data_IF_257482207811
#
_entry.id   IF_257482207811
#
_cell.length_a   1.000
_cell.length_b   1.000
_cell.length_c   1.000
_cell.angle_alpha   90.00
_cell.angle_beta   90.00
_cell.angle_gamma   90.00
#
_symmetry.space_group_name_H-M   'P 1'
#
loop_
_entity.id
_entity.type
_entity.pdbx_description
1 polymer ?
#
# COMPACT_ATOMS: atom_id res chain seq x y z
N UNK A 1 -5.41 -20.64 -25.13
CA UNK A 1 -5.99 -19.35 -24.62
C UNK A 1 -7.76 -19.76 -24.12
N UNK A 2 -7.81 -19.09 -22.67
CA UNK A 2 -8.54 -19.33 -21.71
C UNK A 2 -9.22 -17.78 -22.04
N UNK A 3 -10.55 -17.95 -22.45
CA UNK A 3 -12.11 -17.28 -22.05
C UNK A 3 -12.23 -16.76 -20.92
N UNK A 4 -11.84 -15.85 -19.61
CA UNK A 4 -12.67 -15.82 -18.57
C UNK A 4 -13.44 -14.86 -18.25
N UNK A 5 -14.72 -14.65 -18.46
CA UNK A 5 -15.83 -14.06 -17.63
C UNK A 5 -16.41 -13.80 -16.27
N UNK A 6 -16.43 -12.25 -15.74
CA UNK A 6 -16.27 -12.04 -13.99
C UNK A 6 -18.33 -11.55 -14.62
N UNK A 7 -19.17 -12.53 -14.05
CA UNK A 7 -20.69 -11.41 -14.09
C UNK A 7 -20.82 -10.62 -13.38
N UNK A 8 -20.36 -10.49 -12.00
CA UNK A 8 -20.63 -9.48 -10.59
C UNK A 8 -19.20 -9.24 -10.59
N UNK A 9 -19.02 -8.40 -9.91
CA UNK A 9 -17.19 -8.02 -9.31
C UNK A 9 -17.62 -8.19 -7.73
N UNK A 10 -18.90 -7.90 -7.12
CA UNK A 10 -18.96 -8.04 -5.93
C UNK A 10 -19.08 -9.84 -5.84
N UNK A 11 -19.28 -10.69 -6.19
CA UNK A 11 -18.96 -12.08 -6.75
C UNK A 11 -17.60 -12.33 -6.15
N UNK A 12 -17.13 -13.46 -4.82
CA UNK A 12 -15.79 -13.85 -4.52
C UNK A 12 -15.63 -14.60 -6.08
N UNK A 13 -14.18 -14.83 -6.53
CA UNK A 13 -13.64 -15.61 -7.22
C UNK A 13 -13.77 -17.13 -7.11
N UNK A 14 -14.28 -17.14 -8.44
CA UNK A 14 -14.47 -18.98 -8.41
C UNK A 14 -13.40 -20.00 -8.60
N UNK A 15 -12.32 -19.62 -9.21
CA UNK A 15 -11.07 -20.07 -9.66
C UNK A 15 -10.13 -19.54 -9.72
N UNK A 16 -8.71 -19.88 -10.20
CA UNK A 16 -7.28 -19.38 -10.47
C UNK A 16 -7.05 -18.24 -11.67
N UNK A 17 -8.12 -18.49 -12.86
CA UNK A 17 -8.16 -17.59 -14.17
C UNK A 17 -9.08 -16.26 -13.76
N UNK A 18 -10.09 -16.29 -12.93
CA UNK A 18 -11.10 -14.96 -12.58
C UNK A 18 -10.35 -14.58 -11.44
N UNK A 19 -9.33 -15.16 -10.83
CA UNK A 19 -8.33 -14.56 -9.37
C UNK A 19 -7.42 -13.70 -9.87
N UNK A 20 -7.00 -14.39 -11.20
CA UNK A 20 -5.46 -13.72 -12.07
C UNK A 20 -6.57 -12.20 -12.85
N UNK A 21 -7.59 -12.17 -13.44
CA UNK A 21 -8.02 -11.59 -14.03
C UNK A 21 -8.53 -10.32 -13.12
N UNK A 22 -9.28 -10.53 -11.97
CA UNK A 22 -9.17 -9.44 -10.85
C UNK A 22 -8.19 -8.68 -10.89
N UNK A 23 -6.87 -9.07 -10.42
CA UNK A 23 -5.86 -8.53 -9.81
C UNK A 23 -5.34 -8.04 -11.84
N UNK A 24 -5.47 -8.08 -12.84
CA UNK A 24 -5.03 -7.99 -13.60
C UNK A 24 -6.21 -6.41 -13.95
N UNK A 25 -7.38 -6.31 -13.87
CA UNK A 25 -8.14 -5.28 -13.57
C UNK A 25 -7.81 -4.19 -12.72
N UNK A 26 -7.21 -4.77 -11.28
CA UNK A 26 -6.82 -3.31 -10.83
C UNK A 26 -5.23 -2.82 -11.31
N UNK A 27 -4.62 -3.80 -11.95
CA UNK A 27 -3.42 -3.21 -12.65
C UNK A 27 -3.54 -2.07 -13.72
N UNK A 28 -4.16 -2.72 -14.33
CA UNK A 28 -4.64 -1.57 -15.44
C UNK A 28 -5.66 -0.97 -15.23
N UNK A 29 -5.76 -0.39 -14.17
CA UNK A 29 -6.84 0.69 -13.38
C UNK A 29 -8.11 0.66 -13.85
N UNK A 30 -8.65 -0.81 -13.98
CA UNK A 30 -10.23 -0.69 -14.92
C UNK A 30 -10.90 -1.05 -13.62
N UNK A 31 -10.43 -1.24 -12.59
CA UNK A 31 -11.17 -1.20 -11.05
C UNK A 31 -10.67 -0.22 -9.72
N UNK A 32 -10.70 -0.17 -9.22
CA UNK A 32 -9.55 0.54 -7.99
C UNK A 32 -9.84 0.00 -7.19
N UNK A 33 -8.84 0.02 -6.49
CA UNK A 33 -8.96 -1.09 -4.81
C UNK A 33 -10.12 -1.25 -4.16
N UNK A 34 -10.62 -2.23 -3.49
CA UNK A 34 -12.00 -2.59 -3.59
C UNK A 34 -13.23 -2.57 -4.20
N UNK A 35 -13.36 -2.36 -5.68
CA UNK A 35 -13.86 -2.37 -6.51
C UNK A 35 -14.63 -3.70 -6.93
N UNK A 36 -13.59 -4.35 -6.28
CA UNK A 36 -14.03 -5.80 -6.84
C UNK A 36 -13.58 -6.91 -5.26
N UNK A 37 -14.87 -8.02 -5.19
CA UNK A 37 -14.41 -8.82 -3.97
C UNK A 37 -13.20 -9.63 -4.39
N UNK A 38 -12.87 -9.89 -3.41
CA UNK A 38 -11.39 -10.61 -3.29
C UNK A 38 -10.99 -11.79 -2.31
N UNK A 39 -12.02 -11.90 -1.59
CA UNK A 39 -12.81 -13.28 -0.91
C UNK A 39 -12.53 -14.63 -1.37
N UNK A 40 -11.35 -15.46 -0.31
CA UNK A 40 -10.58 -16.36 -0.75
C UNK A 40 -9.92 -16.49 -2.03
N UNK A 41 -9.22 -15.45 -2.65
CA UNK A 41 -8.48 -15.46 -3.38
C UNK A 41 -7.16 -16.31 -3.44
N UNK A 42 -6.60 -16.54 -1.90
CA UNK A 42 -5.72 -17.60 -1.75
C UNK A 42 -5.77 -19.05 -1.87
N UNK A 43 -7.14 -19.27 -1.92
CA UNK A 43 -7.34 -20.70 -2.16
C UNK A 43 -7.30 -21.12 -3.57
N UNK A 44 -7.41 -19.92 -4.53
CA UNK A 44 -7.01 -20.32 -5.86
C UNK A 44 -6.15 -20.05 -6.48
N UNK A 45 -4.94 -19.54 -5.97
CA UNK A 45 -4.21 -19.34 -6.59
C UNK A 45 -2.57 -20.36 -5.26
N UNK A 46 -2.19 -20.68 -6.23
CA UNK A 46 -0.84 -21.66 -5.87
C UNK A 46 0.79 -21.00 -5.79
N UNK A 47 1.54 -21.50 -5.27
CA UNK A 47 2.67 -20.97 -5.38
C UNK A 47 3.27 -21.59 -6.66
N UNK A 48 3.99 -20.35 -7.53
CA UNK A 48 4.38 -20.56 -9.03
C UNK A 48 5.48 -20.17 -9.10
N UNK A 49 6.62 -20.70 -10.03
CA UNK A 49 7.81 -20.48 -10.14
C UNK A 49 7.58 -19.52 -11.05
N UNK A 50 7.93 -17.86 -11.34
CA UNK A 50 8.39 -17.06 -12.18
C UNK A 50 9.67 -17.21 -12.63
N UNK A 51 8.92 -17.50 -14.00
CA UNK A 51 10.62 -16.87 -14.64
C UNK A 51 10.28 -16.68 -16.15
N UNK A 52 11.68 -15.90 -16.72
CA UNK A 52 11.42 -15.41 -18.27
C UNK A 52 10.95 -16.19 -19.22
N UNK A 53 10.52 -17.21 -18.61
CA UNK A 53 9.72 -18.17 -19.42
C UNK A 53 8.42 -18.28 -18.92
N UNK A 54 7.94 -17.67 -18.24
CA UNK A 54 6.80 -17.90 -17.61
C UNK A 54 6.48 -18.53 -16.18
N UNK A 55 5.44 -18.59 -16.07
CA UNK A 55 5.20 -19.56 -14.89
C UNK A 55 5.37 -20.66 -15.02
N UNK A 56 6.18 -21.52 -14.13
CA UNK A 56 6.21 -22.82 -14.07
C UNK A 56 5.88 -23.29 -12.45
N UNK A 57 5.14 -24.41 -12.48
CA UNK A 57 4.68 -25.54 -11.34
C UNK A 57 5.83 -25.49 -10.56
N UNK A 58 6.13 -25.44 -9.40
CA UNK A 58 6.91 -25.80 -8.02
C UNK A 58 7.32 -27.22 -8.13
N UNK A 59 6.39 -27.86 -8.54
CA UNK A 59 6.93 -29.68 -8.39
C UNK A 59 7.91 -30.04 -9.74
N UNK A 60 8.68 -30.51 -9.50
CA UNK A 60 9.84 -31.17 -10.58
C UNK A 60 10.14 -29.52 -11.25
N UNK A 61 10.09 -29.05 -10.69
CA UNK A 61 10.95 -27.46 -11.62
C UNK A 61 12.40 -27.58 -11.89
N UNK A 62 13.38 -28.56 -11.06
CA UNK A 62 14.65 -28.69 -11.36
C UNK A 62 14.61 -29.24 -13.06
N UNK A 63 13.85 -30.10 -13.14
CA UNK A 63 13.63 -30.78 -14.34
C UNK A 63 13.29 -29.64 -15.60
N UNK A 64 12.07 -29.08 -15.18
CA UNK A 64 11.67 -28.17 -16.35
C UNK A 64 12.54 -26.81 -16.78
N UNK A 65 13.65 -26.71 -15.57
CA UNK A 65 14.75 -25.61 -15.37
C UNK A 65 15.17 -26.24 -16.68
N UNK A 66 15.84 -27.82 -16.13
CA UNK A 66 17.18 -28.16 -17.37
C UNK A 66 16.61 -28.40 -18.31
N UNK A 67 15.35 -28.12 -18.90
CA UNK A 67 14.97 -28.30 -20.23
C UNK A 67 14.65 -26.65 -20.77
N UNK A 68 14.37 -26.01 -19.77
CA UNK A 68 14.55 -24.69 -20.31
C UNK A 68 15.91 -23.92 -20.66
N UNK A 69 16.79 -24.31 -19.88
CA UNK A 69 18.09 -24.10 -20.42
C UNK A 69 18.39 -24.33 -21.68
N UNK A 70 18.10 -25.35 -22.23
CA UNK A 70 18.46 -25.77 -23.71
C UNK A 70 17.74 -24.37 -24.98
N UNK A 71 17.00 -23.42 -24.84
CA UNK A 71 16.34 -22.23 -25.21
C UNK A 71 17.39 -21.09 -24.72
N UNK A 72 18.30 -21.14 -23.28
CA UNK A 72 19.05 -19.78 -22.87
C UNK A 72 19.15 -19.72 -21.91
N UNK A 73 19.70 -18.90 -20.67
CA UNK A 73 19.60 -18.70 -18.90
C UNK A 73 18.05 -18.70 -18.68
N UNK A 74 17.97 -19.64 -17.86
CA UNK A 74 17.07 -19.23 -17.13
C UNK A 74 16.79 -18.35 -15.44
N UNK A 75 16.33 -17.37 -16.20
CA UNK A 75 16.22 -16.68 -14.53
C UNK A 75 14.75 -16.67 -13.39
N UNK A 76 14.50 -17.10 -12.46
CA UNK A 76 13.78 -16.87 -11.56
C UNK A 76 13.70 -15.82 -10.87
N UNK A 77 12.37 -15.05 -11.23
CA UNK A 77 12.35 -13.85 -10.35
C UNK A 77 11.73 -14.04 -9.06
N UNK A 78 10.65 -14.97 -8.82
CA UNK A 78 10.10 -15.20 -7.34
C UNK A 78 9.30 -16.36 -7.13
N UNK A 79 9.46 -17.14 -6.37
CA UNK A 79 8.43 -18.23 -5.82
C UNK A 79 7.55 -17.74 -5.10
N UNK A 80 6.26 -17.44 -5.73
CA UNK A 80 4.94 -16.95 -4.94
C UNK A 80 3.66 -17.19 -5.67
N UNK A 81 2.65 -16.59 -5.07
CA UNK A 81 1.53 -16.60 -6.02
C UNK A 81 1.30 -15.58 -6.50
N UNK A 82 1.78 -14.28 -6.37
CA UNK A 82 1.79 -13.26 -6.91
C UNK A 82 3.08 -12.80 -7.81
N UNK A 83 2.88 -12.37 -9.03
CA UNK A 83 4.03 -12.25 -10.11
C UNK A 83 4.28 -10.63 -9.85
N UNK A 84 5.42 -10.44 -10.03
CA UNK A 84 5.68 -8.77 -10.37
C UNK A 84 4.59 -8.28 -11.36
N UNK A 85 4.01 -6.90 -11.07
CA UNK A 85 2.98 -6.09 -11.83
C UNK A 85 4.15 -6.03 -13.45
N UNK A 86 5.05 -5.25 -13.01
CA UNK A 86 5.50 -5.22 -14.41
C UNK A 86 5.96 -6.46 -15.84
N UNK A 87 5.85 -7.60 -15.25
CA UNK A 87 5.83 -8.75 -15.76
C UNK A 87 4.66 -8.75 -16.84
N UNK A 88 3.68 -8.42 -16.53
CA UNK A 88 2.39 -8.77 -17.20
C UNK A 88 1.85 -6.89 -17.58
N UNK A 89 1.77 -5.94 -16.81
CA UNK A 89 1.23 -4.65 -16.64
C UNK A 89 2.12 -3.90 -16.73
N UNK A 90 2.67 -2.84 -18.07
CA UNK A 90 3.34 -1.87 -17.50
C UNK A 90 2.50 -0.32 -17.51
N UNK A 91 1.78 -0.43 -16.50
CA UNK A 91 1.08 1.39 -16.46
C UNK A 91 1.82 2.29 -17.50
N UNK A 92 1.55 3.11 -17.91
CA UNK A 92 1.54 5.04 -17.56
C UNK A 92 1.57 5.68 -16.81
N UNK A 93 2.54 6.52 -17.24
CA UNK A 93 2.34 7.74 -15.98
C UNK A 93 3.20 7.44 -14.68
N UNK A 94 3.99 6.22 -14.41
CA UNK A 94 4.41 5.73 -13.15
C UNK A 94 5.43 5.32 -13.47
N UNK A 95 6.59 5.59 -12.21
CA UNK A 95 7.80 4.99 -12.36
C UNK A 95 7.92 3.80 -11.00
N UNK A 96 8.49 2.67 -11.78
CA UNK A 96 8.67 1.92 -10.31
C UNK A 96 9.91 1.65 -10.49
N UNK A 97 11.09 1.90 -9.33
CA UNK A 97 12.43 1.26 -9.14
C UNK A 97 12.92 -0.25 -9.12
N UNK A 98 12.06 -0.57 -8.75
CA UNK A 98 12.32 -2.16 -8.67
C UNK A 98 11.41 -2.69 -9.13
N UNK A 99 11.07 -4.14 -9.74
CA UNK A 99 10.01 -4.69 -10.14
C UNK A 99 9.51 -5.30 -9.09
N UNK A 100 10.06 -5.93 -8.06
CA UNK A 100 10.12 -6.80 -7.26
C UNK A 100 9.36 -6.04 -6.18
N UNK A 101 9.49 -4.78 -6.18
CA UNK A 101 8.28 -4.60 -5.17
C UNK A 101 7.13 -4.27 -5.16
N UNK A 102 6.70 -4.33 -6.14
CA UNK A 102 5.07 -4.00 -6.57
C UNK A 102 4.61 -5.38 -7.56
N UNK A 103 3.77 -5.95 -6.65
CA UNK A 103 2.52 -7.03 -6.94
C UNK A 103 1.51 -6.93 -7.80
N UNK A 104 1.62 -7.81 -9.07
CA UNK A 104 0.33 -7.92 -9.43
C UNK A 104 -1.09 -8.05 -8.98
N UNK A 105 -1.98 -6.83 -8.77
CA UNK A 105 -3.17 -6.65 -8.43
C UNK A 105 -2.85 -5.23 -7.61
N UNK A 106 -1.68 -4.36 -7.61
CA UNK A 106 -1.93 -3.19 -7.34
C UNK A 106 -2.31 -2.43 -8.21
N UNK A 107 -2.68 -0.98 -7.65
CA UNK A 107 -3.43 -0.12 -8.18
C UNK A 107 -2.38 0.76 -8.18
N UNK A 108 -1.58 1.17 -9.07
CA UNK A 108 -0.60 2.68 -9.49
C UNK A 108 -1.75 3.93 -10.16
N UNK A 109 -1.98 4.94 -9.67
CA UNK A 109 -2.72 6.29 -10.34
C UNK A 109 -1.14 6.85 -11.19
N UNK A 110 -1.40 7.69 -12.10
CA UNK A 110 -0.48 8.41 -12.71
C UNK A 110 -0.35 9.31 -11.76
N UNK A 111 1.44 9.81 -12.33
CA UNK A 111 2.17 10.35 -11.16
C UNK A 111 3.07 9.90 -10.22
N UNK A 112 2.41 8.98 -10.07
CA UNK A 112 2.75 7.87 -8.82
C UNK A 112 4.36 7.36 -8.86
N UNK A 113 5.29 7.39 -8.22
CA UNK A 113 6.75 6.98 -8.43
C UNK A 113 6.62 6.26 -7.02
N UNK A 114 7.17 4.69 -7.55
CA UNK A 114 7.27 3.67 -6.32
C UNK A 114 9.09 3.55 -6.59
N UNK A 115 9.39 4.06 -5.53
CA UNK A 115 11.29 4.29 -5.41
C UNK A 115 11.42 2.48 -5.31
N UNK A 116 13.12 2.68 -5.08
CA UNK A 116 13.73 1.37 -4.86
C UNK A 116 12.90 0.22 -3.70
N UNK A 117 13.16 0.65 -2.30
CA UNK A 117 12.60 0.21 -1.03
C UNK A 117 11.35 0.70 -1.17
N UNK A 118 10.22 1.42 -2.32
CA UNK A 118 8.92 1.10 -1.60
C UNK A 118 8.37 0.00 -1.73
N UNK A 119 7.15 -0.49 -1.35
CA UNK A 119 6.89 -1.88 -1.71
C UNK A 119 5.13 -1.45 -1.95
N UNK A 120 4.14 -1.74 -2.83
CA UNK A 120 3.00 -2.15 -2.94
C UNK A 120 2.52 -3.66 -3.15
N UNK A 121 1.32 -3.74 -2.37
CA UNK A 121 0.54 -4.75 -2.30
C UNK A 121 -0.45 -5.07 -3.04
N UNK A 122 -1.01 -6.16 -3.06
CA UNK A 122 -2.46 -6.57 -4.08
C UNK A 122 -3.57 -5.75 -3.76
N UNK A 123 -4.61 -5.31 -4.38
CA UNK A 123 -6.08 -4.49 -4.16
C UNK A 123 -5.32 -3.39 -3.20
N UNK A 124 -4.24 -2.03 -3.37
CA UNK A 124 -3.99 -1.74 -2.77
C UNK A 124 -3.01 -0.60 -4.09
N UNK A 125 -2.48 0.62 -3.24
CA UNK A 125 -1.77 1.76 -3.87
C UNK A 125 -2.57 3.07 -4.16
N UNK A 126 -2.04 3.62 -4.77
CA UNK A 126 -2.34 5.12 -4.93
C UNK A 126 -3.69 5.48 -5.41
N UNK A 127 -4.37 6.50 -5.04
CA UNK A 127 -5.30 7.01 -6.16
C UNK A 127 -5.58 8.58 -6.57
N UNK A 128 -3.73 8.98 -6.60
CA UNK A 128 -3.60 9.98 -7.47
C UNK A 128 -1.80 9.74 -7.16
N UNK A 129 -1.14 11.40 -7.57
CA UNK A 129 0.47 11.10 -7.82
C UNK A 129 0.84 11.27 -6.51
N UNK A 130 2.22 10.30 -6.08
CA UNK A 130 2.56 9.96 -4.78
C UNK A 130 3.73 9.61 -4.99
N UNK A 131 4.58 9.48 -3.90
CA UNK A 131 5.72 8.63 -3.36
C UNK A 131 5.78 7.87 -2.98
N UNK A 132 6.68 6.79 -3.03
CA UNK A 132 6.34 5.59 -2.36
C UNK A 132 7.63 5.07 -1.63
N UNK A 133 8.40 5.46 -0.53
CA UNK A 133 9.55 4.76 -0.44
C UNK A 133 9.42 3.95 0.76
N UNK A 134 8.03 3.39 1.54
CA UNK A 134 7.61 2.91 2.15
C UNK A 134 6.63 1.84 1.88
N UNK A 135 6.12 1.00 2.81
CA UNK A 135 5.13 -0.40 2.58
C UNK A 135 3.83 0.36 2.50
N UNK A 136 3.29 0.26 1.33
CA UNK A 136 1.38 -0.15 1.09
C UNK A 136 0.66 -1.24 1.27
N UNK A 137 -0.07 -1.71 2.49
CA UNK A 137 0.10 -3.10 2.70
C UNK A 137 -1.32 -3.28 1.85
N UNK A 138 -1.48 -4.98 1.69
CA UNK A 138 -2.75 -5.16 0.98
C UNK A 138 -3.87 -4.61 1.82
N UNK A 139 -4.50 -4.05 0.45
CA UNK A 139 -6.14 -3.58 0.96
C UNK A 139 -6.11 -2.16 1.33
N UNK A 140 -4.58 -1.05 1.66
CA UNK A 140 -3.94 0.25 1.74
C UNK A 140 -4.61 0.66 0.58
N UNK A 141 -5.17 1.97 0.60
CA UNK A 141 -4.90 3.15 -0.09
C UNK A 141 -4.54 4.41 0.45
N UNK A 142 -3.91 4.87 -0.54
CA UNK A 142 -3.23 6.37 -0.44
C UNK A 142 -4.02 7.59 -1.51
N UNK A 143 -4.07 8.48 -0.71
CA UNK A 143 -4.65 10.10 -1.60
C UNK A 143 -3.79 10.58 -2.15
N UNK A 144 -3.92 11.47 -3.29
CA UNK A 144 -3.38 12.26 -4.26
C UNK A 144 -2.59 13.40 -3.25
N UNK A 145 -1.36 13.23 -3.95
CA UNK A 145 -0.08 14.20 -3.30
C UNK A 145 0.57 13.36 -1.67
N UNK A 146 0.02 12.38 -1.70
CA UNK A 146 0.50 11.48 0.12
C UNK A 146 2.06 11.19 -0.11
N UNK A 147 2.84 11.67 0.36
CA UNK A 147 4.17 10.97 0.61
C UNK A 147 4.50 10.12 1.76
N UNK A 148 4.58 8.62 1.31
CA UNK A 148 5.25 7.92 2.15
C UNK A 148 6.79 7.44 1.89
N UNK A 149 7.27 8.23 3.36
CA UNK A 149 8.52 7.91 3.33
C UNK A 149 9.40 6.73 3.45
N UNK A 150 10.80 6.55 3.62
CA UNK A 150 11.62 5.91 3.17
C UNK A 150 11.40 4.89 4.60
N UNK A 151 11.25 3.62 4.49
CA UNK A 151 11.04 2.72 5.26
C UNK A 151 9.54 2.85 5.84
N UNK A 152 8.96 3.76 5.85
CA UNK A 152 7.48 3.52 6.41
C UNK A 152 6.62 2.47 6.31
N UNK A 153 5.96 2.47 7.07
CA UNK A 153 4.53 1.19 7.28
C UNK A 153 3.62 1.25 7.52
N UNK A 154 2.64 1.44 6.85
CA UNK A 154 1.09 1.20 7.17
C UNK A 154 0.62 -0.42 6.70
N UNK A 155 -0.30 -0.37 8.68
CA UNK A 155 -1.07 -1.79 9.15
C UNK A 155 -2.04 -1.89 7.82
N UNK A 156 -2.07 -3.22 7.09
CA UNK A 156 -3.22 -3.31 6.46
C UNK A 156 -4.38 -3.14 6.88
N UNK A 157 -4.74 -3.02 8.23
CA UNK A 157 -6.09 -3.60 9.10
C UNK A 157 -5.77 -2.40 10.55
N UNK A 158 -6.68 -1.85 11.33
CA UNK A 158 -6.96 -0.98 12.43
C UNK A 158 -6.26 -2.01 13.75
N UNK A 159 -5.05 -1.92 14.12
CA UNK A 159 -4.02 -2.77 14.68
C UNK A 159 -5.30 -3.30 16.37
N UNK A 160 -4.98 -4.03 16.75
CA UNK A 160 -5.41 -4.56 17.88
C UNK A 160 -6.84 -5.73 17.72
N UNK A 161 -7.38 -5.99 16.00
CA UNK A 161 -8.00 -7.13 15.62
C UNK A 161 -9.20 -6.54 14.71
N UNK A 162 -9.09 -5.17 14.47
CA UNK A 162 -9.96 -4.33 13.77
C UNK A 162 -10.10 -5.30 11.93
N UNK A 163 -11.28 -5.02 11.44
CA UNK A 163 -11.80 -5.72 10.31
C UNK A 163 -11.26 -4.28 9.32
N UNK A 164 -11.25 -3.11 9.92
CA UNK A 164 -11.02 -1.53 9.17
C UNK A 164 -9.63 -1.54 8.66
N UNK A 165 -10.32 -1.46 6.97
CA UNK A 165 -9.10 -1.30 5.98
C UNK A 165 -8.51 0.16 6.65
N UNK A 166 -7.18 -0.21 6.90
CA UNK A 166 -6.34 1.54 7.14
C UNK A 166 -6.24 2.04 5.63
N UNK A 167 -6.66 3.12 5.55
CA UNK A 167 -6.56 4.46 4.41
C UNK A 167 -5.68 5.63 5.04
N UNK A 168 -4.84 6.29 3.64
CA UNK A 168 -4.35 7.40 3.79
C UNK A 168 -5.08 8.57 3.04
N UNK A 169 -5.36 9.39 3.80
CA UNK A 169 -6.00 10.68 3.07
C UNK A 169 -4.78 11.44 1.67
N UNK A 170 -5.58 12.67 1.48
CA UNK A 170 -4.74 13.54 0.31
C UNK A 170 -3.49 14.12 1.22
N UNK A 171 -3.06 14.43 0.85
CA UNK A 171 -1.39 15.48 0.98
C UNK A 171 -1.05 15.09 2.07
N UNK A 172 -0.87 13.91 2.66
CA UNK A 172 -0.35 12.96 3.69
C UNK A 172 1.17 13.05 3.99
N UNK A 173 1.81 13.16 4.85
CA UNK A 173 3.04 12.93 4.71
C UNK A 173 3.15 12.10 5.66
N UNK A 174 3.81 10.82 5.86
CA UNK A 174 5.04 9.56 6.48
C UNK A 174 6.16 9.94 6.80
N UNK A 175 6.70 10.15 7.81
CA UNK A 175 8.41 10.48 8.01
C UNK A 175 8.66 8.74 7.81
N UNK A 176 9.76 9.41 7.55
CA UNK A 176 10.87 8.18 7.11
C UNK A 176 11.53 6.82 8.45
N UNK A 177 10.96 6.28 8.71
CA UNK A 177 11.01 4.69 9.39
C UNK A 177 9.60 5.03 10.11
N UNK A 178 8.67 5.90 10.32
CA UNK A 178 7.32 6.20 10.38
C UNK A 178 6.40 4.63 10.65
N UNK A 179 5.45 4.40 11.54
CA UNK A 179 4.66 3.06 11.45
C UNK A 179 2.99 3.76 11.78
N UNK A 180 1.87 3.20 10.48
CA UNK A 180 0.97 3.42 11.26
C UNK A 180 -0.26 2.47 11.11
N UNK A 181 -0.86 2.27 12.22
CA UNK A 181 -1.86 1.32 12.07
C UNK A 181 -3.39 1.80 12.51
N UNK A 182 -3.41 2.87 12.04
CA UNK A 182 -4.54 3.47 12.18
C UNK A 182 -5.24 4.23 10.74
N UNK A 183 -6.42 4.79 10.11
CA UNK A 183 -6.23 5.43 8.63
C UNK A 183 -6.27 6.74 9.18
N UNK A 184 -5.56 7.54 8.51
CA UNK A 184 -5.05 9.26 8.27
C UNK A 184 -6.64 10.04 7.52
N UNK A 185 -6.79 11.10 7.72
CA UNK A 185 -7.62 11.85 6.89
C UNK A 185 -6.43 12.87 6.15
N UNK A 186 -7.14 14.04 5.27
CA UNK A 186 -6.19 14.62 4.58
C UNK A 186 -5.37 15.54 5.48
N UNK A 187 -4.23 15.80 4.82
CA UNK A 187 -3.70 16.95 5.43
C UNK A 187 -2.65 16.53 6.64
N UNK A 188 -2.57 15.08 7.15
CA UNK A 188 -1.98 14.52 7.88
C UNK A 188 -0.43 14.23 8.15
N UNK A 189 0.20 14.05 9.21
CA UNK A 189 1.82 13.98 8.91
C UNK A 189 1.77 13.55 10.15
N UNK A 190 2.97 12.22 9.99
CA UNK A 190 3.51 11.55 11.08
C UNK A 190 4.97 11.51 11.11
N UNK A 191 5.15 12.32 12.27
CA UNK A 191 7.09 12.40 12.59
C UNK A 191 7.53 11.21 11.74
N UNK A 192 8.90 11.17 11.40
CA UNK A 192 10.05 10.32 11.35
C UNK A 192 10.06 9.58 12.90
N UNK A 193 10.66 8.02 12.54
CA UNK A 193 10.44 7.08 13.69
C UNK A 193 9.54 7.18 14.34
N UNK A 194 8.14 7.63 13.99
CA UNK A 194 7.19 7.45 15.39
C UNK A 194 6.15 6.58 15.03
N UNK A 195 6.13 5.25 15.30
CA UNK A 195 4.93 4.28 15.32
C UNK A 195 3.61 4.41 16.22
N UNK A 196 2.35 4.53 15.44
CA UNK A 196 1.05 5.05 16.14
C UNK A 196 -0.16 3.89 15.72
N UNK A 197 -0.77 3.34 16.59
CA UNK A 197 -1.27 2.27 16.66
C UNK A 197 -2.37 2.54 17.37
N UNK A 198 -3.49 1.51 17.23
CA UNK A 198 -4.68 1.94 17.82
C UNK A 198 -4.82 2.10 19.40
N UNK A 199 -4.02 1.06 20.06
CA UNK A 199 -3.33 1.20 21.53
C UNK A 199 -2.81 2.37 22.13
N UNK A 200 -2.40 3.19 21.02
CA UNK A 200 -1.18 4.26 21.41
C UNK A 200 -1.76 5.19 22.59
N UNK A 201 -1.19 5.97 23.69
CA UNK A 201 -1.83 6.79 24.16
C UNK A 201 -1.26 8.40 23.86
N UNK A 202 -1.78 8.85 23.24
CA UNK A 202 -1.68 9.95 22.32
C UNK A 202 -2.21 11.81 23.10
N UNK A 203 -1.76 12.42 23.40
CA UNK A 203 -2.43 13.70 23.95
C UNK A 203 -2.01 14.50 22.99
N UNK A 204 -3.58 14.62 23.60
CA UNK A 204 -4.11 15.67 22.33
C UNK A 204 -3.89 17.41 22.51
N UNK A 205 -4.09 18.28 21.71
CA UNK A 205 -3.68 19.68 21.64
C UNK A 205 -4.59 20.41 20.70
N UNK A 206 -5.00 21.70 20.86
CA UNK A 206 -5.61 22.44 19.97
C UNK A 206 -6.86 22.43 19.11
N UNK A 207 -7.10 22.55 17.88
CA UNK A 207 -8.00 22.28 17.23
C UNK A 207 -8.54 20.34 16.94
N UNK A 208 -7.04 19.55 17.32
CA UNK A 208 -7.59 18.07 17.45
C UNK A 208 -8.23 17.64 18.31
N UNK A 209 -7.92 18.67 20.14
CA UNK A 209 -8.84 17.92 21.75
C UNK A 209 -10.13 18.92 21.23
N UNK A 210 -10.40 19.93 21.02
CA UNK A 210 -11.44 20.46 20.23
C UNK A 210 -12.15 19.61 19.48
N UNK A 211 -12.23 19.34 18.29
CA UNK A 211 -12.52 18.04 17.53
C UNK A 211 -13.31 16.63 18.15
N UNK A 212 -12.23 16.32 19.14
CA UNK A 212 -12.55 15.16 19.95
C UNK A 212 -13.60 15.47 21.32
N UNK A 213 -14.17 16.88 21.39
CA UNK A 213 -14.51 17.09 22.74
C UNK A 213 -13.80 16.98 24.28
N UNK A 214 -12.32 16.94 24.21
CA UNK A 214 -11.73 16.47 25.32
C UNK A 214 -10.65 17.95 25.51
N UNK A 215 -10.26 17.88 26.84
CA UNK A 215 -8.97 19.41 27.00
C UNK A 215 -8.12 18.83 26.62
N UNK A 216 -7.58 20.28 26.28
CA UNK A 216 -5.79 20.22 26.04
C UNK A 216 -5.28 19.36 26.79
N UNK A 217 -4.33 18.57 25.99
CA UNK A 217 -3.08 17.56 27.05
C UNK A 217 -4.08 16.39 27.34
N UNK A 218 -5.03 16.21 27.09
CA UNK A 218 -6.27 14.79 27.35
C UNK A 218 -5.37 13.68 26.62
N UNK A 219 -5.16 12.55 27.34
CA UNK A 219 -4.87 11.48 26.51
C UNK A 219 -5.61 10.48 26.35
N UNK A 220 -6.00 10.38 24.69
CA UNK A 220 -6.81 9.50 24.14
C UNK A 220 -6.03 8.16 23.56
N UNK A 221 -6.73 7.48 23.26
CA UNK A 221 -6.94 6.11 22.35
C UNK A 221 -5.92 6.98 21.06
N UNK A 222 -5.56 5.98 20.02
CA UNK A 222 -4.84 6.37 18.60
C UNK A 222 -5.97 5.66 17.83
N UNK A 223 -7.11 4.75 17.80
CA UNK A 223 -8.02 4.66 17.41
C UNK A 223 -9.49 6.03 17.36
N UNK A 224 -8.75 6.74 18.57
CA UNK A 224 -10.00 7.71 18.31
C UNK A 224 -9.38 9.04 17.86
N UNK A 225 -8.34 8.95 17.13
CA UNK A 225 -7.65 9.58 15.59
C UNK A 225 -8.03 9.05 14.66
N UNK A 226 -8.45 7.86 14.21
CA UNK A 226 -8.22 7.06 12.72
C UNK A 226 -9.27 7.91 11.90
N UNK A 227 -9.07 8.05 10.96
CA UNK A 227 -9.64 9.03 10.03
C UNK A 227 -9.23 10.33 10.28
N UNK A 228 -8.64 11.10 11.12
CA UNK A 228 -8.65 12.35 11.29
C UNK A 228 -7.83 13.26 10.37
N UNK A 229 -8.21 14.52 9.72
CA UNK A 229 -7.43 15.19 9.37
C UNK A 229 -6.82 16.43 9.94
N UNK A 230 -5.49 16.97 9.38
CA UNK A 230 -4.82 18.13 9.75
C UNK A 230 -4.11 18.43 10.67
N UNK A 231 -3.75 17.12 10.87
CA UNK A 231 -2.89 16.29 12.66
C UNK A 231 -1.34 16.24 12.31
N UNK A 232 -0.58 16.68 13.02
CA UNK A 232 0.86 16.27 13.10
C UNK A 232 0.66 15.09 14.57
N UNK A 233 0.77 14.12 13.85
CA UNK A 233 1.40 12.80 15.00
C UNK A 233 2.67 12.90 15.52
N UNK A 234 3.70 13.39 16.66
CA UNK A 234 4.69 13.63 17.01
C UNK A 234 5.15 12.78 18.33
N UNK A 235 6.20 13.30 18.78
CA UNK A 235 7.60 12.46 20.01
C UNK A 235 7.54 13.86 20.33
N UNK A 236 6.81 13.94 21.56
CA UNK A 236 7.41 15.65 22.33
C UNK A 236 9.06 15.08 22.33
N UNK A 237 10.44 15.66 22.40
CA UNK A 237 11.70 15.29 23.06
C UNK A 237 12.02 15.53 23.68
N UNK A 238 11.52 16.30 24.95
CA UNK A 238 11.26 16.52 26.02
C UNK A 238 10.86 15.00 27.39
N UNK A 239 9.57 15.00 27.02
CA UNK A 239 8.88 14.14 27.86
C UNK A 239 9.01 12.41 27.35
N UNK A 240 8.50 12.69 25.83
CA UNK A 240 8.87 11.34 25.64
C UNK A 240 7.24 10.86 24.97
N UNK A 241 6.22 11.89 25.48
CA UNK A 241 4.51 11.31 25.15
C UNK A 241 4.60 11.68 23.90
N UNK A 242 3.56 10.58 23.12
CA UNK A 242 2.89 11.20 21.63
C UNK A 242 1.98 11.66 21.90
N UNK A 243 2.12 12.53 21.09
CA UNK A 243 1.34 13.93 21.19
C UNK A 243 0.78 14.05 19.59
N UNK A 244 -0.53 14.93 19.53
CA UNK A 244 -1.18 15.29 18.46
C UNK A 244 -1.97 16.80 17.97
N UNK A 245 -1.35 17.28 16.87
CA UNK A 245 -1.12 18.68 17.56
C UNK A 245 -1.95 19.04 16.17
N UNK A 246 -2.28 20.44 16.26
CA UNK A 246 -3.01 21.34 14.61
C UNK A 246 -2.09 20.89 13.69
N UNK A 247 -1.80 20.35 12.45
CA UNK A 247 -1.03 21.04 11.32
C UNK A 247 -1.47 21.91 10.74
N UNK A 248 -0.93 22.90 10.04
CA UNK A 248 -1.35 23.45 8.97
C UNK A 248 0.02 23.16 8.16
N UNK A 249 -0.64 23.12 6.68
CA UNK A 249 0.16 23.17 5.51
C UNK A 249 0.49 24.02 5.33
N UNK A 250 1.99 24.87 5.56
CA UNK A 250 2.56 25.72 4.39
C UNK A 250 2.92 24.52 3.88
N UNK A 251 2.64 24.84 2.36
CA UNK A 251 2.82 23.69 1.63
C UNK A 251 4.47 23.17 1.51
N UNK A 252 4.49 21.43 1.96
CA UNK A 252 5.57 21.04 1.45
C UNK A 252 6.09 20.97 0.27
N UNK A 253 6.80 22.38 -0.48
CA UNK A 253 7.06 22.17 -1.29
C UNK A 253 7.83 20.61 -1.98
N UNK A 254 7.53 19.58 -2.48
CA UNK A 254 7.85 18.52 -2.82
C UNK A 254 8.61 18.77 -4.11
N UNK A 255 9.94 18.31 -3.91
CA UNK A 255 11.00 18.62 -5.06
C UNK A 255 10.32 18.57 -6.59
N UNK A 256 9.72 19.25 -7.21
CA UNK A 256 9.13 18.95 -8.06
C UNK A 256 10.18 18.13 -9.31
N UNK A 257 11.17 18.15 -9.25
CA UNK A 257 12.19 17.76 -10.14
C UNK A 257 12.04 15.93 -10.01
N UNK A 258 11.98 15.98 -8.39
CA UNK A 258 11.79 13.89 -8.08
C UNK A 258 10.97 13.51 -8.60
N UNK A 259 9.51 14.34 -8.82
CA UNK A 259 8.30 13.95 -9.19
C UNK A 259 7.93 13.63 -10.47
N UNK A 260 8.99 14.67 -11.37
CA UNK A 260 8.25 14.76 -13.09
C UNK A 260 8.89 13.16 -13.53
N UNK A 261 7.89 12.50 -13.53
CA UNK A 261 7.83 11.06 -14.40
C UNK A 261 7.96 11.26 -15.93
#
# INVERSE_FOLDING_TARGET
AVETSIKDLDDAPVDTYDAYLRLHLLSHRAVKPHGLNMDGIFGHLNNVVWTNYGPCAVSDFQMVRGRLASRGPVVVYSVDKFPRMVDYVVPSGVRIGDADRVRLGAHLAEGTTVMHEGFVNFNAGTLGASMVEGRISAGVVVGDGSDIGGGASIMGTLSGGGKEVISIGERCLLGANSGIGISLGDDAVVEAGLYVTAGTKVAVFGKVAEALGVDNGENVKGSQLSGASGMLLRRNSVSGAVEAVEWKAEAVALNDELHKN
#
